data_IF_978200233244
#
_entry.id   IF_978200233244
#
_cell.length_a   1.000
_cell.length_b   1.000
_cell.length_c   1.000
_cell.angle_alpha   90.00
_cell.angle_beta   90.00
_cell.angle_gamma   90.00
#
_symmetry.space_group_name_H-M   'P 1'
#
loop_
_entity.id
_entity.type
_entity.pdbx_description
1 polymer ?
#
# COMPACT_ATOMS: atom_id res chain seq x y z
N UNK A 1 17.83 14.12 -27.54
CA UNK A 1 17.44 15.67 -26.91
C UNK A 1 16.80 15.52 -25.46
N UNK A 2 16.76 16.21 -24.94
CA UNK A 2 16.21 16.42 -23.77
C UNK A 2 14.89 17.03 -23.76
N UNK A 3 13.28 16.35 -23.74
CA UNK A 3 12.66 16.89 -24.22
C UNK A 3 11.83 17.92 -23.27
N UNK A 4 10.78 18.74 -23.93
CA UNK A 4 10.58 19.61 -23.13
C UNK A 4 8.64 19.33 -22.93
N UNK A 5 7.93 19.56 -21.90
CA UNK A 5 7.07 19.45 -21.42
C UNK A 5 6.01 21.08 -21.07
N UNK A 6 4.98 21.30 -21.65
CA UNK A 6 4.60 22.55 -21.15
C UNK A 6 3.45 22.51 -20.78
N UNK A 7 3.05 23.29 -19.59
CA UNK A 7 2.28 23.48 -18.40
C UNK A 7 1.46 24.26 -18.93
N UNK A 8 -0.21 24.23 -18.60
CA UNK A 8 -1.17 25.26 -18.60
C UNK A 8 -0.88 25.92 -16.98
N UNK A 9 -0.52 26.94 -16.73
CA UNK A 9 -1.06 27.25 -15.33
C UNK A 9 -1.94 28.19 -15.06
N UNK A 10 -2.97 27.35 -14.63
CA UNK A 10 -4.10 28.45 -14.08
C UNK A 10 -4.14 28.83 -12.58
N UNK A 11 -4.33 29.68 -12.28
CA UNK A 11 -3.28 30.27 -10.88
C UNK A 11 -4.84 31.69 -10.72
N UNK A 12 -5.01 31.85 -9.00
CA UNK A 12 -5.35 33.05 -8.83
C UNK A 12 -7.18 32.90 -9.08
N UNK A 13 -7.65 31.84 -9.43
CA UNK A 13 -9.13 31.38 -9.74
C UNK A 13 -9.66 30.49 -8.72
N UNK A 14 -10.62 29.79 -9.05
CA UNK A 14 -11.29 29.02 -8.15
C UNK A 14 -12.52 27.98 -8.99
N UNK A 15 -12.61 26.68 -8.92
CA UNK A 15 -13.02 25.81 -9.54
C UNK A 15 -14.37 25.79 -9.13
N UNK A 16 -15.84 26.08 -9.35
CA UNK A 16 -16.91 26.09 -9.26
C UNK A 16 -18.16 25.30 -9.78
N UNK A 17 -18.60 24.32 -9.60
CA UNK A 17 -19.80 24.25 -10.32
C UNK A 17 -20.57 24.86 -10.68
N UNK A 18 -21.21 24.37 -11.81
CA UNK A 18 -22.38 25.25 -12.26
C UNK A 18 -23.53 24.60 -13.25
N UNK A 19 -24.97 24.56 -12.40
CA UNK A 19 -25.70 23.81 -12.03
C UNK A 19 -26.79 24.06 -13.66
N UNK A 20 -26.38 25.01 -14.20
CA UNK A 20 -26.43 24.71 -15.70
C UNK A 20 -26.23 23.85 -17.04
N UNK A 21 -25.10 23.62 -16.76
CA UNK A 21 -23.84 22.69 -17.54
C UNK A 21 -23.55 21.43 -17.12
N UNK A 22 -23.94 21.21 -15.21
CA UNK A 22 -23.79 20.17 -14.56
C UNK A 22 -22.13 19.53 -14.60
N UNK A 23 -21.19 20.89 -14.38
CA UNK A 23 -20.23 20.65 -15.17
C UNK A 23 -18.75 21.68 -14.20
N UNK A 24 -17.90 21.27 -13.57
CA UNK A 24 -16.98 22.22 -13.23
C UNK A 24 -15.98 23.02 -13.72
N UNK A 25 -16.24 24.43 -13.36
CA UNK A 25 -15.03 25.18 -14.53
C UNK A 25 -14.77 26.03 -13.53
N UNK A 26 -13.37 26.33 -14.47
CA UNK A 26 -12.79 27.42 -13.33
C UNK A 26 -12.82 29.08 -13.94
N UNK A 27 -13.17 29.57 -12.72
CA UNK A 27 -13.01 30.94 -12.76
C UNK A 27 -12.45 32.04 -12.23
N UNK A 28 -12.35 33.57 -12.70
CA UNK A 28 -11.75 34.32 -11.89
C UNK A 28 -10.24 34.52 -11.86
N UNK A 29 -9.60 33.23 -12.47
CA UNK A 29 -8.07 33.41 -12.42
C UNK A 29 -7.46 33.89 -13.73
N UNK A 30 -6.55 33.82 -13.48
CA UNK A 30 -5.46 34.02 -15.02
C UNK A 30 -4.58 32.51 -15.56
N UNK A 31 -4.15 32.00 -16.42
CA UNK A 31 -3.12 31.04 -17.28
C UNK A 31 -2.31 31.58 -17.77
N UNK A 32 -1.09 30.57 -17.65
CA UNK A 32 -0.10 31.27 -18.27
C UNK A 32 0.62 29.86 -18.82
N UNK A 33 1.05 29.91 -19.68
CA UNK A 33 2.02 28.74 -19.75
C UNK A 33 3.58 28.66 -19.88
N UNK A 34 3.97 27.61 -18.88
CA UNK A 34 5.41 27.12 -18.50
C UNK A 34 5.62 26.29 -19.43
N UNK A 35 6.81 26.48 -19.91
CA UNK A 35 7.84 25.30 -20.77
C UNK A 35 9.19 24.69 -19.63
N UNK A 36 9.37 23.24 -19.36
CA UNK A 36 10.07 23.11 -18.75
C UNK A 36 11.25 21.92 -19.25
N UNK A 37 11.97 21.11 -18.67
CA UNK A 37 12.15 20.08 -19.26
C UNK A 37 11.89 18.80 -18.56
N UNK A 38 11.33 17.66 -19.46
CA UNK A 38 11.28 16.69 -19.09
C UNK A 38 11.34 15.97 -17.66
N UNK A 39 12.77 16.41 -17.40
CA UNK A 39 13.77 15.80 -16.12
C UNK A 39 13.79 16.61 -15.22
N UNK A 40 13.24 17.26 -15.48
CA UNK A 40 12.92 18.59 -13.35
C UNK A 40 12.09 17.90 -12.44
N UNK A 41 12.99 18.09 -11.09
CA UNK A 41 12.57 18.02 -9.98
C UNK A 41 11.47 18.21 -9.47
N UNK A 42 10.92 17.92 -8.81
CA UNK A 42 9.58 18.70 -7.59
C UNK A 42 9.83 19.89 -7.40
N UNK A 43 11.07 20.52 -6.27
CA UNK A 43 11.25 21.76 -5.69
C UNK A 43 11.49 22.88 -7.07
N UNK A 44 12.46 22.41 -8.11
CA UNK A 44 12.20 23.07 -9.02
C UNK A 44 11.59 23.82 -9.71
N UNK A 45 10.56 22.82 -10.39
CA UNK A 45 9.41 23.10 -10.73
C UNK A 45 8.38 23.83 -10.04
N UNK A 46 8.30 23.53 -8.46
CA UNK A 46 7.86 24.40 -7.84
C UNK A 46 8.38 26.02 -8.06
N UNK A 47 9.49 26.42 -7.72
CA UNK A 47 9.48 27.53 -8.01
C UNK A 47 9.27 28.28 -9.58
N UNK A 48 9.49 27.47 -10.42
CA UNK A 48 9.28 27.88 -11.92
C UNK A 48 7.84 28.17 -11.51
N UNK A 49 7.27 27.47 -11.14
CA UNK A 49 5.58 27.74 -11.47
C UNK A 49 5.30 29.09 -9.80
N UNK A 50 6.08 29.19 -9.15
CA UNK A 50 5.91 30.02 -8.17
C UNK A 50 6.50 31.63 -9.31
N UNK A 51 7.53 31.85 -9.55
CA UNK A 51 7.95 32.81 -10.24
C UNK A 51 6.89 33.00 -11.61
N UNK A 52 6.38 31.91 -12.19
CA UNK A 52 5.51 31.98 -13.31
C UNK A 52 4.62 32.63 -13.21
N UNK A 53 3.79 32.23 -11.88
CA UNK A 53 2.47 32.87 -11.11
C UNK A 53 2.98 34.10 -10.52
N UNK A 54 3.75 34.83 -9.88
CA UNK A 54 4.20 35.42 -9.34
C UNK A 54 3.61 35.58 -7.84
N UNK A 55 3.59 34.12 -7.31
CA UNK A 55 2.64 33.81 -5.91
C UNK A 55 3.95 33.05 -5.05
N UNK A 56 4.14 33.73 -4.82
CA UNK A 56 5.72 32.83 -3.43
C UNK A 56 4.89 31.69 -2.52
N UNK A 57 3.68 31.41 -2.60
CA UNK A 57 3.20 30.36 -1.32
C UNK A 57 3.03 29.34 -2.20
N UNK A 58 3.76 28.71 -3.35
CA UNK A 58 2.99 27.55 -4.18
C UNK A 58 3.94 26.19 -3.16
N UNK A 59 2.57 25.55 -2.99
CA UNK A 59 3.71 24.33 -2.18
C UNK A 59 3.38 23.00 -2.51
N UNK A 60 2.29 22.78 -3.43
CA UNK A 60 1.80 21.88 -3.84
C UNK A 60 1.07 22.63 -5.48
N UNK A 61 0.65 21.50 -6.66
CA UNK A 61 -0.55 22.42 -8.07
C UNK A 61 -1.27 21.04 -8.00
N UNK A 62 -2.25 21.29 -8.57
CA UNK A 62 -3.38 20.01 -8.93
C UNK A 62 -3.44 20.38 -10.57
N UNK A 63 -3.07 18.85 -10.88
CA UNK A 63 -3.43 18.81 -12.40
C UNK A 63 -4.72 17.66 -12.78
N UNK A 64 -4.48 18.24 -13.78
CA UNK A 64 -5.60 17.58 -14.46
C UNK A 64 -5.40 16.42 -15.53
N UNK A 65 -6.15 15.19 -15.20
CA UNK A 65 -6.12 14.58 -16.18
C UNK A 65 -6.86 14.58 -17.45
N UNK A 66 -6.05 14.09 -18.55
CA UNK A 66 -6.99 14.33 -20.02
C UNK A 66 -7.71 13.25 -20.09
N UNK A 67 -9.54 13.39 -20.48
CA UNK A 67 -10.46 13.59 -20.88
C UNK A 67 -11.58 13.24 -19.52
N UNK A 68 -10.98 13.94 -18.26
CA UNK A 68 -11.36 14.22 -16.77
C UNK A 68 -11.59 15.49 -16.95
N UNK A 69 -12.89 15.99 -15.61
CA UNK A 69 -13.58 16.86 -15.47
C UNK A 69 -12.72 17.44 -14.27
N UNK A 70 -13.41 18.84 -13.92
CA UNK A 70 -12.43 19.81 -13.11
C UNK A 70 -12.76 19.39 -11.46
N UNK A 71 -13.75 17.92 -11.71
CA UNK A 71 -14.10 17.26 -10.56
C UNK A 71 -13.15 16.04 -9.42
N UNK A 72 -11.86 15.90 -10.62
CA UNK A 72 -11.84 14.89 -10.74
C UNK A 72 -9.65 15.16 -10.82
N UNK A 73 -9.18 16.30 -9.96
CA UNK A 73 -8.17 16.96 -10.16
C UNK A 73 -7.04 15.68 -9.14
N UNK A 74 -5.32 15.63 -9.66
CA UNK A 74 -4.16 14.94 -8.84
C UNK A 74 -3.78 16.08 -8.27
N UNK A 75 -3.41 16.41 -6.90
CA UNK A 75 -2.72 16.88 -5.83
C UNK A 75 -1.06 16.03 -6.40
N UNK A 76 0.18 17.13 -6.83
CA UNK A 76 1.38 16.89 -7.31
C UNK A 76 2.21 17.30 -6.00
N UNK A 77 2.56 16.53 -5.06
CA UNK A 77 3.04 17.13 -4.10
C UNK A 77 5.01 16.69 -3.79
N UNK A 78 5.13 16.16 -4.68
CA UNK A 78 6.60 15.20 -4.55
C UNK A 78 7.66 14.71 -6.02
N UNK A 79 8.67 14.57 -5.68
CA UNK A 79 8.99 13.82 -6.91
C UNK A 79 8.48 12.84 -7.44
N UNK A 80 7.61 11.88 -6.69
CA UNK A 80 6.90 10.59 -7.20
C UNK A 80 6.20 11.42 -7.82
N UNK A 81 5.21 11.56 -7.50
CA UNK A 81 3.76 12.30 -7.72
C UNK A 81 4.58 13.05 -9.67
N UNK A 82 4.91 13.28 -9.44
CA UNK A 82 5.88 14.50 -10.40
C UNK A 82 6.36 13.63 -11.78
N UNK A 83 7.37 12.34 -11.33
CA UNK A 83 7.28 11.30 -12.60
C UNK A 83 6.33 10.67 -12.81
N UNK A 84 5.12 10.25 -12.28
CA UNK A 84 4.11 9.88 -12.60
C UNK A 84 3.32 10.62 -13.76
N UNK A 85 3.43 11.53 -13.10
CA UNK A 85 2.76 12.71 -14.52
C UNK A 85 3.61 12.83 -15.42
N UNK A 86 5.11 12.97 -15.74
CA UNK A 86 5.87 12.52 -16.69
C UNK A 86 6.31 11.70 -17.11
N UNK A 87 5.48 10.87 -17.02
CA UNK A 87 5.40 9.16 -17.72
C UNK A 87 3.81 9.26 -18.41
N UNK A 88 3.02 9.89 -18.32
CA UNK A 88 1.82 10.27 -19.31
C UNK A 88 1.93 11.20 -20.42
N UNK A 89 3.28 11.57 -20.24
CA UNK A 89 3.71 12.50 -21.71
C UNK A 89 4.46 11.85 -22.90
N UNK A 90 3.59 11.78 -24.00
CA UNK A 90 3.68 10.91 -25.29
C UNK A 90 4.46 12.13 -26.42
N UNK A 91 6.04 12.22 -26.75
CA UNK A 91 6.34 13.15 -27.23
C UNK A 91 5.81 13.23 -28.64
N UNK A 92 5.76 12.50 -28.78
CA UNK A 92 4.63 12.27 -30.55
C UNK A 92 3.74 13.03 -30.59
N UNK A 93 3.08 13.35 -29.33
CA UNK A 93 1.56 14.42 -29.65
C UNK A 93 2.07 15.77 -29.39
N UNK A 94 1.49 16.23 -31.33
CA UNK A 94 1.61 18.10 -31.12
C UNK A 94 0.68 18.80 -30.30
N UNK A 95 1.38 19.43 -29.09
CA UNK A 95 0.97 20.48 -28.62
C UNK A 95 0.06 19.92 -27.21
N UNK A 96 0.65 18.69 -26.69
CA UNK A 96 0.20 18.11 -25.49
C UNK A 96 0.45 19.15 -24.01
N UNK A 97 -0.06 19.90 -24.17
CA UNK A 97 -0.15 20.41 -23.13
C UNK A 97 -0.81 20.49 -21.63
N UNK A 98 -0.53 20.06 -20.71
CA UNK A 98 -0.92 19.53 -19.07
C UNK A 98 -1.30 20.59 -18.66
N UNK A 99 -2.58 20.21 -18.39
CA UNK A 99 -2.99 21.42 -17.39
C UNK A 99 -3.15 21.73 -15.96
N UNK A 100 -2.37 22.22 -15.15
CA UNK A 100 -2.51 22.35 -13.71
C UNK A 100 -3.14 23.55 -13.14
N UNK A 101 -3.37 23.51 -11.62
CA UNK A 101 -3.91 24.99 -11.23
C UNK A 101 -2.92 25.07 -10.03
N UNK A 102 -2.99 25.67 -9.49
CA UNK A 102 -2.35 26.45 -8.55
C UNK A 102 -3.07 27.03 -7.62
N UNK A 103 -3.65 26.55 -6.11
CA UNK A 103 -4.52 27.30 -5.04
C UNK A 103 -3.49 27.19 -3.92
N UNK A 104 -4.14 28.61 -3.51
CA UNK A 104 -3.58 28.93 -1.86
C UNK A 104 -3.54 28.07 -1.00
N UNK A 105 -2.76 27.54 -0.03
CA UNK A 105 -3.18 26.55 1.10
C UNK A 105 -4.89 27.85 1.85
N UNK A 106 -5.69 26.56 2.16
CA UNK A 106 -6.53 27.20 2.86
C UNK A 106 -5.62 27.08 4.38
N UNK A 107 -5.88 28.19 5.03
CA UNK A 107 -5.13 28.72 6.23
C UNK A 107 -4.84 27.65 7.56
N UNK A 108 -3.92 26.72 7.78
CA UNK A 108 -3.37 25.93 8.79
C UNK A 108 -4.84 26.30 9.78
N UNK A 109 -5.38 25.82 10.72
CA UNK A 109 -5.81 25.83 12.03
C UNK A 109 -5.06 26.40 12.70
N UNK A 110 -5.61 27.49 13.52
CA UNK A 110 -4.56 28.10 14.35
C UNK A 110 -4.09 27.03 14.79
N UNK A 111 -2.51 26.80 15.35
CA UNK A 111 -1.74 26.25 15.82
C UNK A 111 -1.99 26.51 17.56
N UNK A 112 -1.98 25.62 18.43
CA UNK A 112 -2.52 25.39 20.06
C UNK A 112 -1.19 26.75 20.57
N UNK A 113 -1.47 27.80 21.27
CA UNK A 113 -0.75 28.88 21.57
C UNK A 113 0.44 27.48 22.70
N UNK A 114 1.74 28.23 22.24
CA UNK A 114 2.94 27.18 23.12
C UNK A 114 2.61 27.68 24.39
N UNK A 115 2.67 26.31 25.17
CA UNK A 115 2.26 26.24 26.74
C UNK A 115 3.35 27.11 27.33
N UNK A 116 2.69 28.19 28.05
CA UNK A 116 2.77 29.05 29.02
C UNK A 116 3.49 28.66 29.91
N UNK A 117 4.92 29.32 30.35
CA UNK A 117 5.48 29.19 31.50
C UNK A 117 4.74 29.39 32.62
N UNK A 118 4.38 28.34 33.67
CA UNK A 118 4.33 28.67 34.58
C UNK A 118 4.75 29.65 35.83
N UNK A 119 4.56 30.39 35.72
CA UNK A 119 4.86 31.63 36.79
C UNK A 119 4.42 30.68 38.37
N UNK A 120 5.52 30.55 38.96
CA UNK A 120 5.45 30.33 40.25
C UNK A 120 4.95 31.08 41.56
N UNK A 121 3.63 30.84 41.69
CA UNK A 121 2.59 32.04 42.67
C UNK A 121 2.58 30.78 43.58
N UNK A 122 3.51 31.23 45.08
CA UNK A 122 3.48 30.57 46.35
C UNK A 122 1.87 31.69 46.98
N UNK A 123 1.85 30.66 48.10
CA UNK A 123 0.88 30.26 49.04
C UNK A 123 -0.77 30.44 48.85
N UNK A 124 -0.85 29.09 49.52
CA UNK A 124 -2.49 28.31 49.49
C UNK A 124 -3.67 29.10 50.20
N UNK A 125 -4.01 29.81 49.85
CA UNK A 125 -4.78 30.45 50.53
C UNK A 125 -6.16 31.75 49.61
N UNK A 126 -6.20 31.49 49.02
CA UNK A 126 -7.28 32.26 47.98
C UNK A 126 -8.03 31.40 46.87
N UNK A 127 -8.03 30.33 46.75
CA UNK A 127 -8.51 29.41 45.97
C UNK A 127 -10.48 28.72 46.37
N UNK A 128 -10.56 29.39 47.22
CA UNK A 128 -11.73 28.84 48.43
C UNK A 128 -12.71 29.29 47.95
N UNK A 129 -12.54 30.88 47.17
CA UNK A 129 -13.86 31.89 46.94
C UNK A 129 -14.13 32.30 45.60
N UNK A 130 -13.68 31.48 44.55
CA UNK A 130 -13.93 31.56 43.46
C UNK A 130 -14.51 30.62 42.36
N UNK A 131 -14.40 29.70 43.59
CA UNK A 131 -15.22 28.45 43.01
C UNK A 131 -16.98 27.86 42.83
N UNK A 132 -17.47 29.28 43.26
CA UNK A 132 -18.76 29.67 43.49
C UNK A 132 -19.80 30.41 42.28
N UNK A 133 -18.97 30.84 42.02
CA UNK A 133 -19.57 31.58 40.76
C UNK A 133 -18.89 31.17 39.00
N UNK A 134 -18.57 29.96 39.16
CA UNK A 134 -17.80 29.22 37.14
C UNK A 134 -18.50 28.21 37.00
N UNK A 135 -20.09 27.54 37.87
CA UNK A 135 -20.70 26.83 37.20
C UNK A 135 -21.98 27.26 36.45
N UNK A 136 -22.46 29.17 36.31
CA UNK A 136 -23.31 29.69 35.87
C UNK A 136 -23.22 29.63 34.69
N UNK A 137 -22.24 28.91 34.19
CA UNK A 137 -22.14 29.65 32.16
C UNK A 137 -21.10 28.39 31.43
N UNK A 138 -21.81 27.52 31.07
CA UNK A 138 -21.27 25.98 30.50
C UNK A 138 -22.38 25.71 30.00
N UNK A 139 -22.58 26.21 28.75
CA UNK A 139 -23.26 25.38 27.66
C UNK A 139 -23.31 23.61 27.35
N UNK A 140 -23.91 22.91 26.67
CA UNK A 140 -23.97 21.35 26.54
C UNK A 140 -22.34 20.64 25.82
N UNK A 141 -21.49 21.99 25.14
CA UNK A 141 -20.32 21.48 24.67
C UNK A 141 -19.04 20.93 25.69
N UNK A 142 -19.22 21.88 26.94
CA UNK A 142 -17.86 21.44 28.17
C UNK A 142 -17.85 20.23 28.34
N UNK A 143 -18.90 19.23 28.63
CA UNK A 143 -19.26 18.48 29.06
C UNK A 143 -18.65 16.90 28.60
N UNK A 144 -18.13 17.45 27.07
CA UNK A 144 -17.65 16.54 26.04
C UNK A 144 -16.22 16.50 26.78
N UNK A 145 -15.89 17.43 26.64
CA UNK A 145 -14.21 18.06 26.62
C UNK A 145 -14.02 17.21 28.32
N UNK A 146 -14.40 17.53 29.18
CA UNK A 146 -14.29 17.19 30.95
C UNK A 146 -14.33 15.56 30.77
N UNK A 147 -16.09 14.85 30.09
CA UNK A 147 -15.92 13.39 30.40
C UNK A 147 -14.67 12.81 29.29
N UNK A 148 -14.05 13.29 28.42
CA UNK A 148 -12.91 13.03 27.56
C UNK A 148 -11.73 12.62 28.40
N UNK A 149 -11.23 14.19 28.80
CA UNK A 149 -10.10 14.57 30.04
C UNK A 149 -9.60 13.05 31.25
N UNK A 150 -11.12 12.92 32.12
CA UNK A 150 -11.57 12.12 32.90
C UNK A 150 -11.19 10.31 32.08
N UNK A 151 -11.65 10.42 31.00
CA UNK A 151 -11.67 8.79 30.09
C UNK A 151 -10.06 8.60 29.31
N UNK A 152 -9.27 9.53 29.21
CA UNK A 152 -7.94 9.36 29.54
C UNK A 152 -6.86 9.68 30.73
N UNK A 153 -7.58 10.39 31.61
CA UNK A 153 -6.80 10.08 33.24
C UNK A 153 -7.50 8.34 33.60
N UNK A 154 -8.54 8.21 33.61
CA UNK A 154 -8.58 6.48 33.89
C UNK A 154 -7.77 5.50 33.10
N UNK A 155 -7.68 5.85 32.25
CA UNK A 155 -6.92 5.11 30.84
C UNK A 155 -5.13 5.18 31.57
N UNK A 156 -4.36 5.64 31.69
CA UNK A 156 -3.08 6.09 32.58
C UNK A 156 -3.31 5.60 33.55
N UNK A 157 -4.15 5.76 34.72
CA UNK A 157 -4.28 4.98 35.93
C UNK A 157 -4.39 3.37 35.03
N UNK A 158 -5.11 2.90 34.55
CA UNK A 158 -5.28 1.43 34.11
C UNK A 158 -4.10 1.03 33.71
N UNK A 159 -3.00 1.40 32.37
CA UNK A 159 -2.12 0.96 31.92
C UNK A 159 -0.75 0.84 33.11
N UNK A 160 -0.65 2.52 34.32
CA UNK A 160 0.66 2.39 35.11
C UNK A 160 -0.17 0.58 36.19
N UNK A 161 -1.10 0.81 36.68
CA UNK A 161 -1.67 -0.54 37.48
C UNK A 161 -0.91 -1.94 36.40
N UNK A 162 -1.23 -2.08 35.49
CA UNK A 162 -0.84 -3.24 34.55
C UNK A 162 0.32 -3.27 34.91
N UNK A 163 1.40 -2.08 34.42
CA UNK A 163 2.47 -2.67 34.59
C UNK A 163 3.15 -2.69 36.06
N UNK A 164 2.66 -2.28 37.20
CA UNK A 164 3.10 -2.94 38.49
C UNK A 164 2.80 -4.37 38.65
N UNK A 165 1.28 -4.81 38.28
CA UNK A 165 1.04 -6.35 38.39
C UNK A 165 1.89 -6.89 37.55
N UNK A 166 2.22 -6.89 36.16
CA UNK A 166 2.78 -8.30 35.63
C UNK A 166 4.01 -8.96 36.53
N UNK A 167 5.09 -8.12 37.25
CA UNK A 167 6.06 -8.32 38.01
C UNK A 167 5.88 -9.83 38.93
N UNK A 168 4.57 -9.47 39.69
CA UNK A 168 3.95 -10.05 40.67
C UNK A 168 3.23 -10.93 40.58
N UNK A 169 2.88 -11.75 39.63
CA UNK A 169 2.36 -12.78 38.98
C UNK A 169 3.55 -13.65 38.65
N UNK A 170 4.84 -12.98 38.20
CA UNK A 170 5.48 -14.14 38.15
C UNK A 170 6.87 -14.29 39.01
N UNK A 171 6.65 -13.89 40.35
CA UNK A 171 7.31 -14.33 41.64
C UNK A 171 6.69 -15.21 43.07
N UNK A 172 5.76 -15.97 42.77
CA UNK A 172 5.27 -16.42 43.01
C UNK A 172 4.96 -18.45 42.66
N UNK A 173 5.85 -18.13 42.76
CA UNK A 173 6.17 -20.25 42.58
C UNK A 173 6.78 -20.35 44.37
N UNK A 174 5.64 -21.49 44.44
CA UNK A 174 6.33 -21.86 46.19
C UNK A 174 7.84 -22.88 45.73
N UNK A 175 8.68 -22.66 46.57
CA UNK A 175 9.96 -23.60 47.37
C UNK A 175 9.25 -24.44 47.95
N UNK A 176 9.07 -25.47 47.72
CA UNK A 176 8.93 -26.96 48.21
C UNK A 176 10.23 -27.77 48.49
N UNK A 177 11.42 -28.04 49.13
CA UNK A 177 12.28 -28.52 49.67
C UNK A 177 12.14 -29.21 50.97
N UNK A 178 11.87 -30.39 51.06
CA UNK A 178 11.67 -31.57 52.53
C UNK A 178 12.63 -32.94 51.50
N UNK A 179 13.68 -33.32 51.51
CA UNK A 179 14.73 -33.86 52.40
C UNK A 179 14.39 -35.37 52.57
N UNK A 180 15.67 -36.01 52.43
CA UNK A 180 16.25 -37.59 52.62
C UNK A 180 14.84 -38.51 52.43
N UNK A 181 16.13 -39.61 51.70
CA UNK A 181 16.74 -40.62 51.77
C UNK A 181 16.70 -41.31 52.90
N UNK A 182 16.06 -42.70 52.08
CA UNK A 182 16.53 -44.18 53.05
C UNK A 182 16.09 -45.05 51.50
N UNK A 183 17.69 -46.13 51.83
CA UNK A 183 17.93 -46.50 50.68
C UNK A 183 17.11 -47.80 50.89
N UNK A 184 16.76 -48.85 49.73
CA UNK A 184 17.22 -50.20 50.11
C UNK A 184 17.26 -50.70 47.92
N UNK A 185 18.23 -51.68 48.19
CA UNK A 185 18.95 -52.47 47.16
C UNK A 185 18.23 -53.59 46.65
N UNK A 186 18.82 -53.83 45.40
CA UNK A 186 18.73 -55.44 44.69
C UNK A 186 17.33 -56.18 44.04
N UNK A 187 17.03 -56.55 42.72
CA UNK A 187 16.67 -57.52 41.76
C UNK A 187 15.59 -58.67 41.71
N UNK A 188 15.75 -59.20 40.27
CA UNK A 188 14.73 -60.08 40.08
C UNK A 188 13.30 -59.97 40.08
N UNK A 189 12.41 -60.35 38.52
CA UNK A 189 12.67 -61.24 38.36
C UNK A 189 11.70 -61.43 37.13
N UNK A 190 11.37 -61.51 35.81
CA UNK A 190 11.86 -61.88 34.91
C UNK A 190 11.72 -62.48 33.82
N UNK A 191 12.11 -62.03 32.58
CA UNK A 191 11.66 -63.06 31.39
C UNK A 191 10.29 -62.76 30.79
N UNK A 192 9.97 -63.12 29.43
CA UNK A 192 10.51 -63.42 28.10
C UNK A 192 10.53 -62.48 26.89
N UNK A 193 11.02 -62.63 25.91
CA UNK A 193 11.23 -61.69 24.94
C UNK A 193 10.92 -62.91 23.52
N UNK A 194 11.47 -62.77 22.62
CA UNK A 194 11.94 -62.52 21.79
C UNK A 194 10.99 -61.69 20.33
N UNK A 195 11.59 -61.16 19.14
CA UNK A 195 12.98 -60.40 18.76
C UNK A 195 12.77 -58.89 17.80
N UNK A 196 13.67 -57.97 18.55
CA UNK A 196 14.69 -57.50 17.23
C UNK A 196 14.34 -56.59 16.49
N UNK A 197 15.40 -55.22 16.93
CA UNK A 197 16.24 -54.62 16.14
C UNK A 197 16.55 -54.30 14.70
N UNK A 198 17.11 -52.74 14.35
CA UNK A 198 17.81 -51.94 15.22
C UNK A 198 17.78 -50.68 13.92
N UNK A 199 18.50 -49.27 14.59
CA UNK A 199 18.04 -48.65 15.22
C UNK A 199 18.83 -47.03 15.17
N UNK A 200 18.64 -45.86 15.55
CA UNK A 200 19.27 -44.79 15.38
C UNK A 200 18.38 -43.58 14.23
N UNK A 201 18.17 -42.36 14.79
CA UNK A 201 18.96 -41.30 15.62
C UNK A 201 17.95 -40.13 15.31
N UNK A 202 17.68 -40.00 16.83
CA UNK A 202 17.51 -38.48 17.15
C UNK A 202 18.10 -37.30 17.58
N UNK A 203 18.44 -36.31 16.81
CA UNK A 203 18.98 -35.50 16.75
C UNK A 203 18.38 -33.95 16.66
N UNK A 204 18.24 -33.61 17.69
CA UNK A 204 17.56 -31.83 18.35
C UNK A 204 17.97 -30.64 17.39
N UNK A 205 17.55 -29.79 16.65
CA UNK A 205 17.84 -28.42 15.98
C UNK A 205 16.25 -27.79 16.54
N UNK A 206 16.38 -27.17 17.41
CA UNK A 206 16.89 -25.64 17.48
C UNK A 206 16.37 -24.54 16.78
N UNK A 207 15.50 -23.84 17.63
CA UNK A 207 14.80 -23.23 17.01
C UNK A 207 15.75 -22.04 16.58
N UNK A 208 15.75 -21.79 14.73
CA UNK A 208 16.19 -20.70 14.13
C UNK A 208 14.92 -20.22 13.33
N UNK A 209 14.21 -19.03 13.18
CA UNK A 209 13.50 -18.51 12.41
C UNK A 209 14.24 -18.36 11.01
N UNK A 210 14.17 -19.94 9.66
CA UNK A 210 15.35 -19.60 9.18
C UNK A 210 14.28 -18.58 8.15
N UNK A 211 15.50 -17.81 7.17
CA UNK A 211 15.48 -17.27 6.05
C UNK A 211 14.98 -17.59 5.15
N UNK A 212 14.01 -17.30 4.43
CA UNK A 212 13.11 -18.02 3.22
C UNK A 212 14.03 -18.14 2.09
N UNK A 213 14.10 -19.59 1.68
CA UNK A 213 15.16 -19.98 0.92
C UNK A 213 14.68 -19.07 -0.49
N UNK A 214 15.77 -18.42 -1.51
CA UNK A 214 15.40 -17.34 -1.92
C UNK A 214 14.97 -18.44 -3.24
N UNK A 215 14.05 -17.64 -4.64
CA UNK A 215 14.18 -18.79 -5.69
C UNK A 215 15.54 -19.52 -6.01
N UNK A 216 15.01 -20.52 -6.44
CA UNK A 216 16.18 -21.43 -7.40
C UNK A 216 15.26 -22.06 -8.72
N UNK A 217 15.99 -22.30 -9.64
CA UNK A 217 15.11 -21.91 -10.76
C UNK A 217 15.47 -23.43 -11.21
N UNK A 218 16.05 -24.04 -10.86
CA UNK A 218 16.60 -25.81 -10.43
C UNK A 218 15.39 -26.48 -9.98
N UNK A 219 14.89 -26.11 -8.85
CA UNK A 219 13.92 -26.47 -8.33
C UNK A 219 12.93 -27.41 -8.82
N UNK A 220 12.61 -28.09 -8.71
CA UNK A 220 11.31 -29.13 -9.25
C UNK A 220 9.69 -28.38 -9.13
N UNK A 221 9.95 -28.05 -7.29
CA UNK A 221 8.67 -27.25 -7.27
C UNK A 221 8.25 -26.11 -7.01
N UNK A 222 8.97 -25.07 -7.48
CA UNK A 222 8.99 -23.66 -7.62
C UNK A 222 8.60 -23.37 -8.75
N UNK A 223 7.40 -22.36 -8.60
CA UNK A 223 7.01 -21.67 -9.97
C UNK A 223 7.73 -20.13 -10.31
N UNK A 224 7.74 -20.37 -11.74
CA UNK A 224 8.56 -19.23 -12.03
C UNK A 224 7.68 -17.96 -12.61
N UNK A 225 6.29 -17.83 -12.82
CA UNK A 225 5.17 -16.86 -12.81
C UNK A 225 3.84 -16.91 -11.78
N UNK A 226 3.74 -16.13 -10.92
CA UNK A 226 3.02 -16.43 -10.33
C UNK A 226 1.59 -15.51 -10.97
N UNK A 227 0.61 -15.41 -11.32
CA UNK A 227 -0.60 -14.69 -11.75
C UNK A 227 -1.56 -14.14 -10.97
N UNK A 228 -1.41 -12.88 -10.27
CA UNK A 228 -2.60 -12.66 -9.62
C UNK A 228 -3.65 -11.67 -10.69
N UNK A 229 -4.99 -12.05 -10.66
CA UNK A 229 -6.29 -11.22 -11.34
C UNK A 229 -7.65 -11.73 -10.93
N UNK A 230 -8.69 -11.02 -11.18
CA UNK A 230 -9.74 -10.72 -10.62
C UNK A 230 -10.24 -11.95 -11.29
N UNK A 231 -10.22 -13.07 -10.56
CA UNK A 231 -11.05 -14.58 -11.19
C UNK A 231 -12.49 -14.26 -10.74
N UNK A 232 -13.48 -13.43 -11.07
CA UNK A 232 -14.69 -12.88 -11.05
C UNK A 232 -15.18 -12.43 -12.82
N UNK A 233 -13.87 -11.94 -13.18
CA UNK A 233 -13.91 -10.93 -14.11
C UNK A 233 -14.60 -12.20 -15.30
N UNK A 234 -15.49 -11.38 -16.36
CA UNK A 234 -15.51 -11.77 -17.56
C UNK A 234 -14.28 -12.26 -18.49
N UNK A 235 -13.27 -12.26 -17.80
CA UNK A 235 -11.75 -11.83 -18.91
C UNK A 235 -11.12 -13.39 -18.57
N UNK A 236 -11.81 -14.32 -18.13
CA UNK A 236 -11.16 -15.34 -17.91
C UNK A 236 -10.20 -16.07 -18.94
N UNK A 237 -11.19 -16.18 -20.27
CA UNK A 237 -10.57 -16.69 -21.34
C UNK A 237 -9.27 -15.78 -21.40
N UNK A 238 -8.90 -14.77 -21.42
CA UNK A 238 -7.30 -14.19 -21.69
C UNK A 238 -6.41 -14.54 -20.76
N UNK A 239 -6.67 -14.84 -19.31
CA UNK A 239 -5.77 -15.40 -18.55
C UNK A 239 -5.65 -17.31 -18.70
N UNK A 240 -6.28 -17.49 -19.49
CA UNK A 240 -6.69 -19.04 -19.63
C UNK A 240 -5.49 -19.45 -21.34
N UNK A 241 -5.60 -18.10 -22.07
CA UNK A 241 -4.90 -18.20 -23.25
C UNK A 241 -3.33 -17.75 -22.77
N UNK A 242 -3.70 -16.66 -22.13
CA UNK A 242 -1.89 -16.38 -21.14
C UNK A 242 -1.26 -17.41 -20.92
N UNK A 243 -2.07 -18.38 -20.01
CA UNK A 243 -1.46 -19.16 -19.26
C UNK A 243 -1.37 -20.49 -19.91
N UNK A 244 -1.96 -20.74 -20.83
CA UNK A 244 -1.84 -21.76 -22.03
C UNK A 244 -0.13 -21.49 -23.12
N UNK A 245 -0.04 -20.31 -23.16
CA UNK A 245 1.09 -19.66 -24.07
C UNK A 245 2.15 -19.67 -23.23
N UNK A 246 2.56 -19.17 -22.29
CA UNK A 246 3.30 -19.29 -21.05
C UNK A 246 3.80 -20.90 -20.46
N UNK A 247 2.79 -22.26 -20.82
CA UNK A 247 3.05 -23.61 -20.57
C UNK A 247 3.95 -23.85 -21.81
N UNK A 248 3.28 -23.62 -23.09
CA UNK A 248 4.14 -23.75 -24.25
C UNK A 248 5.66 -23.46 -24.29
N UNK A 249 5.81 -22.46 -23.56
CA UNK A 249 7.19 -21.81 -23.43
C UNK A 249 7.56 -22.38 -22.05
N UNK A 250 7.38 -23.67 -21.44
CA UNK A 250 7.85 -24.53 -20.28
C UNK A 250 8.08 -23.56 -19.24
N UNK A 251 7.47 -22.70 -19.03
CA UNK A 251 7.37 -21.46 -17.61
C UNK A 251 6.86 -22.37 -17.12
N UNK A 252 6.31 -22.29 -15.75
CA UNK A 252 5.83 -22.48 -14.52
C UNK A 252 4.86 -21.72 -14.35
N UNK A 253 3.87 -21.40 -14.13
CA UNK A 253 3.24 -20.54 -13.64
C UNK A 253 2.12 -21.18 -12.59
N UNK A 254 1.68 -20.12 -11.58
CA UNK A 254 0.85 -20.06 -10.61
C UNK A 254 -0.33 -19.73 -10.80
N UNK A 255 -1.57 -19.62 -11.09
CA UNK A 255 -2.61 -18.92 -11.36
C UNK A 255 -3.29 -19.14 -9.77
N UNK A 256 -3.83 -17.62 -9.95
CA UNK A 256 -5.24 -17.43 -8.52
C UNK A 256 -6.04 -17.66 -8.64
N UNK A 257 -6.29 -19.39 -8.88
CA UNK A 257 -7.32 -19.72 -9.51
C UNK A 257 -8.85 -20.07 -8.68
N UNK A 258 -9.52 -18.94 -8.04
CA UNK A 258 -10.38 -19.32 -7.01
C UNK A 258 -10.32 -20.62 -6.40
N UNK A 259 -9.27 -20.82 -5.62
CA UNK A 259 -9.32 -21.50 -4.42
C UNK A 259 -10.71 -21.29 -3.53
N UNK A 260 -11.08 -22.69 -3.47
CA UNK A 260 -12.48 -22.26 -2.30
C UNK A 260 -12.39 -22.10 -0.86
N UNK A 261 -13.19 -21.02 -0.91
CA UNK A 261 -12.83 -19.87 0.39
C UNK A 261 -12.43 -20.96 1.46
N UNK A 262 -11.41 -20.67 2.09
CA UNK A 262 -10.89 -21.32 3.01
C UNK A 262 -9.76 -20.69 3.89
N UNK A 263 -9.63 -20.77 5.50
CA UNK A 263 -7.90 -20.00 5.87
C UNK A 263 -7.05 -20.74 5.31
N UNK A 264 -7.15 -21.83 5.67
CA UNK A 264 -6.11 -23.03 5.11
C UNK A 264 -5.52 -22.60 3.58
N UNK A 265 -5.81 -21.49 2.95
CA UNK A 265 -5.25 -21.06 1.46
C UNK A 265 -4.23 -20.40 1.55
N UNK A 266 -4.28 -19.31 2.30
CA UNK A 266 -3.81 -18.48 2.41
C UNK A 266 -2.17 -18.93 2.26
N UNK A 267 -1.52 -19.60 3.49
CA UNK A 267 -0.39 -19.75 3.51
C UNK A 267 0.60 -20.27 2.35
N UNK A 268 -0.47 -21.50 1.67
CA UNK A 268 0.00 -21.47 0.35
C UNK A 268 0.28 -20.54 -0.78
N UNK A 269 -0.90 -19.57 -0.75
CA UNK A 269 -0.71 -18.34 -2.01
C UNK A 269 0.70 -17.70 -1.43
N UNK A 270 0.88 -17.06 -0.39
CA UNK A 270 1.68 -16.52 0.01
C UNK A 270 2.69 -17.14 0.07
N UNK A 271 2.90 -18.28 0.42
CA UNK A 271 4.47 -19.16 -0.25
C UNK A 271 4.55 -19.40 -2.21
N UNK A 272 3.29 -19.28 -2.81
CA UNK A 272 3.78 -18.83 -4.58
C UNK A 272 4.17 -17.64 -5.11
N UNK A 273 3.71 -16.58 -4.24
CA UNK A 273 3.57 -15.41 -3.98
C UNK A 273 5.51 -15.21 -3.86
N UNK A 274 5.68 -15.66 -2.62
CA UNK A 274 7.64 -15.54 -2.49
C UNK A 274 8.19 -16.70 -3.12
N UNK A 275 7.67 -17.80 -3.52
CA UNK A 275 8.66 -18.33 -4.50
C UNK A 275 8.42 -18.40 -5.95
N UNK A 276 7.53 -17.46 -6.53
CA UNK A 276 7.60 -16.82 -7.96
C UNK A 276 8.52 -16.11 -7.80
N UNK A 277 9.89 -15.62 -9.19
CA UNK A 277 10.61 -15.09 -9.50
C UNK A 277 9.94 -14.00 -10.36
N UNK A 278 8.65 -13.84 -10.90
CA UNK A 278 8.00 -13.15 -11.68
C UNK A 278 6.82 -13.21 -11.07
N UNK A 279 5.95 -12.05 -10.62
CA UNK A 279 4.60 -11.41 -10.60
C UNK A 279 3.52 -10.69 -12.21
N UNK A 280 3.19 -11.31 -12.41
CA UNK A 280 2.02 -10.78 -13.13
C UNK A 280 0.64 -10.19 -12.97
N UNK A 281 0.88 -8.96 -12.74
CA UNK A 281 -0.74 -8.53 -12.06
C UNK A 281 -1.56 -8.05 -12.84
N UNK A 282 -2.73 -8.41 -13.51
CA UNK A 282 -3.99 -8.20 -14.35
C UNK A 282 -4.88 -7.21 -13.93
N UNK A 283 -4.40 -6.43 -13.84
CA UNK A 283 -5.89 -4.95 -13.56
C UNK A 283 -6.36 -5.01 -14.62
N UNK A 284 -7.57 -4.43 -13.91
CA UNK A 284 -9.08 -4.73 -14.41
C UNK A 284 -10.23 -4.15 -14.09
N UNK A 285 -10.89 -4.22 -14.64
CA UNK A 285 -12.34 -2.93 -13.91
C UNK A 285 -12.66 -3.51 -12.50
N UNK A 286 -13.20 -4.81 -11.84
CA UNK A 286 -13.38 -5.24 -10.51
C UNK A 286 -12.27 -5.54 -9.92
N UNK A 287 -11.05 -5.21 -10.26
CA UNK A 287 -10.10 -5.78 -9.45
C UNK A 287 -9.86 -5.39 -7.84
N UNK A 288 -10.37 -4.53 -7.62
CA UNK A 288 -10.11 -3.30 -6.43
C UNK A 288 -11.40 -3.80 -5.79
N UNK A 289 -12.39 -4.23 -6.20
CA UNK A 289 -13.57 -5.01 -5.93
C UNK A 289 -13.31 -6.13 -4.83
N UNK A 290 -12.20 -6.54 -4.96
CA UNK A 290 -11.62 -8.00 -4.05
C UNK A 290 -11.05 -7.72 -3.06
N UNK A 291 -11.09 -7.72 -1.81
CA UNK A 291 -10.09 -7.37 -0.88
C UNK A 291 -8.78 -8.43 -1.05
N UNK A 292 -9.23 -10.02 -1.41
CA UNK A 292 -7.94 -10.83 -1.57
C UNK A 292 -6.86 -10.10 -2.43
N UNK A 293 -7.07 -9.64 -3.54
CA UNK A 293 -6.55 -9.33 -4.98
C UNK A 293 -5.48 -7.91 -4.45
N UNK A 294 -6.17 -7.20 -3.34
CA UNK A 294 -5.56 -6.28 -2.80
C UNK A 294 -4.44 -6.50 -1.86
N UNK A 295 -4.79 -7.73 -1.25
CA UNK A 295 -3.82 -8.14 -0.37
C UNK A 295 -2.53 -8.55 -0.79
N UNK A 296 -2.87 -9.49 -2.00
CA UNK A 296 -2.01 -10.10 -2.87
C UNK A 296 -1.32 -8.84 -3.14
N UNK A 297 -1.74 -7.95 -3.48
CA UNK A 297 -0.70 -6.75 -4.63
C UNK A 297 -0.07 -6.47 -3.77
N UNK A 298 -0.39 -6.16 -1.98
CA UNK A 298 0.60 -5.70 -0.99
C UNK A 298 1.78 -6.79 -0.93
N UNK A 299 1.51 -7.61 -0.85
CA UNK A 299 2.01 -8.71 -0.82
C UNK A 299 3.40 -8.93 -1.96
N UNK A 300 2.69 -9.14 -3.14
CA UNK A 300 3.69 -8.58 -4.45
C UNK A 300 4.65 -7.92 -4.40
N UNK A 301 4.37 -6.58 -4.12
CA UNK A 301 5.05 -5.51 -3.65
C UNK A 301 6.16 -5.63 -2.45
N UNK A 302 5.79 -5.96 -1.33
CA UNK A 302 6.47 -6.64 -0.50
C UNK A 302 7.52 -7.30 -0.67
N UNK A 303 6.88 -8.55 -1.61
CA UNK A 303 8.39 -9.41 -2.02
C UNK A 303 9.11 -8.87 -3.09
N UNK A 304 8.57 -7.74 -3.79
CA UNK A 304 9.74 -7.21 -4.69
C UNK A 304 10.73 -6.61 -3.99
N UNK A 305 10.33 -5.99 -2.84
CA UNK A 305 11.34 -4.98 -2.57
C UNK A 305 12.14 -6.01 -1.20
N UNK A 306 12.13 -6.91 -0.88
CA UNK A 306 12.61 -7.53 0.06
C UNK A 306 13.36 -8.52 -0.82
N UNK A 307 13.23 -9.34 -1.94
CA UNK A 307 13.39 -10.02 -2.83
C UNK A 307 13.94 -10.16 -3.89
N UNK A 308 13.88 -8.95 -4.38
CA UNK A 308 14.06 -8.49 -5.81
C UNK A 308 13.08 -9.04 -6.97
N UNK A 309 11.89 -9.67 -6.41
CA UNK A 309 11.22 -10.56 -7.34
C UNK A 309 10.52 -9.43 -8.71
N UNK A 310 10.31 -9.71 -9.64
CA UNK A 310 10.03 -8.75 -11.28
C UNK A 310 8.29 -8.86 -10.66
N UNK A 311 8.27 -7.92 -11.20
CA UNK A 311 6.72 -7.06 -11.13
C UNK A 311 6.08 -6.79 -12.19
N UNK A 312 5.35 -7.04 -13.29
CA UNK A 312 5.05 -7.03 -14.54
C UNK A 312 3.31 -6.11 -14.18
N UNK A 313 2.62 -5.37 -14.51
CA UNK A 313 1.39 -4.77 -14.21
C UNK A 313 0.53 -5.56 -15.63
N UNK A 314 -0.40 -5.85 -15.97
CA UNK A 314 -1.26 -5.64 -16.73
C UNK A 314 -2.43 -4.98 -17.18
N UNK A 315 -2.54 -3.73 -17.89
CA UNK A 315 -3.58 -2.74 -17.56
C UNK A 315 -4.63 -3.60 -18.45
N UNK A 316 -5.66 -4.20 -18.13
CA UNK A 316 -6.62 -4.99 -19.30
C UNK A 316 -7.89 -4.58 -19.56
N UNK A 317 -8.24 -4.01 -20.37
CA UNK A 317 -9.37 -3.21 -20.75
C UNK A 317 -9.49 -2.07 -19.83
N UNK A 318 -8.68 -1.34 -19.38
CA UNK A 318 -8.71 0.05 -18.15
C UNK A 318 -7.63 0.71 -18.38
N UNK A 319 -8.03 1.76 -17.98
CA UNK A 319 -6.90 3.12 -18.19
C UNK A 319 -6.23 3.14 -16.96
N UNK A 320 -4.51 2.82 -17.18
CA UNK A 320 -3.94 2.85 -16.32
C UNK A 320 -3.57 4.09 -14.98
N UNK A 321 -4.47 5.01 -15.55
CA UNK A 321 -4.79 5.90 -14.56
C UNK A 321 -5.84 5.59 -13.52
N UNK A 322 -6.78 4.81 -14.05
CA UNK A 322 -7.95 4.12 -12.60
C UNK A 322 -7.56 3.51 -11.79
N UNK A 323 -5.96 3.07 -12.15
CA UNK A 323 -5.11 2.12 -11.01
C UNK A 323 -4.53 2.90 -10.21
N UNK A 324 -3.67 3.56 -10.91
CA UNK A 324 -2.51 4.75 -10.03
C UNK A 324 -3.09 5.77 -9.23
N UNK A 325 -4.44 6.36 -9.79
CA UNK A 325 -5.26 7.25 -9.10
C UNK A 325 -6.78 6.99 -7.96
N UNK A 326 -6.79 5.93 -8.83
CA UNK A 326 -8.14 4.45 -7.97
C UNK A 326 -9.41 5.59 -8.76
N UNK A 327 -8.98 5.57 -9.59
CA UNK A 327 -10.43 6.24 -10.47
C UNK A 327 -11.85 5.21 -10.80
N UNK A 328 -13.31 6.07 -11.45
CA UNK A 328 -14.11 5.52 -12.51
C UNK A 328 -14.12 4.11 -10.95
N UNK A 329 -14.30 2.50 -11.73
CA UNK A 329 -14.68 1.65 -10.63
C UNK A 329 -13.73 1.44 -9.33
N UNK A 330 -12.49 1.68 -9.68
CA UNK A 330 -11.81 1.35 -8.37
C UNK A 330 -11.91 2.46 -7.49
N UNK A 331 -12.49 3.88 -7.71
CA UNK A 331 -13.00 4.84 -6.59
C UNK A 331 -14.37 4.17 -5.54
N UNK A 332 -15.50 3.66 -6.94
CA UNK A 332 -15.91 2.83 -6.41
C UNK A 332 -15.68 1.57 -4.81
N UNK A 333 -15.13 1.08 -5.62
CA UNK A 333 -14.88 0.01 -4.78
C UNK A 333 -14.32 0.06 -3.16
N UNK A 334 -13.15 1.57 -3.06
CA UNK A 334 -12.79 2.15 -2.13
C UNK A 334 -13.74 2.62 -1.54
N UNK A 335 -14.90 3.23 -2.00
CA UNK A 335 -16.15 3.86 -1.51
C UNK A 335 -16.75 2.98 -0.13
N UNK A 336 -16.66 1.60 -0.77
CA UNK A 336 -17.16 0.47 -0.07
C UNK A 336 -16.14 0.04 1.17
N UNK A 337 -14.83 -0.15 0.74
CA UNK A 337 -14.12 -0.47 1.52
C UNK A 337 -13.85 0.22 2.36
N UNK A 338 -13.94 1.33 2.85
CA UNK A 338 -13.56 2.77 4.21
C UNK A 338 -14.24 2.14 4.64
N UNK A 339 -15.93 1.74 4.60
CA UNK A 339 -16.90 1.58 5.75
C UNK A 339 -16.95 0.05 5.93
N UNK A 340 -15.79 -0.57 5.85
CA UNK A 340 -15.61 -1.81 6.20
C UNK A 340 -14.28 -2.68 6.81
N UNK A 341 -13.35 -1.86 6.48
CA UNK A 341 -12.12 -2.35 7.16
C UNK A 341 -11.19 -0.85 7.59
N UNK A 342 -10.58 -1.11 8.12
CA UNK A 342 -9.42 -0.34 9.18
C UNK A 342 -9.17 0.82 7.55
N UNK A 343 -9.01 2.31 7.94
CA UNK A 343 -7.91 3.39 7.26
C UNK A 343 -6.59 3.08 6.52
N UNK A 344 -5.96 2.49 7.92
CA UNK A 344 -4.49 1.77 7.54
C UNK A 344 -4.52 1.18 6.23
N UNK A 345 -5.39 -0.14 6.70
CA UNK A 345 -5.51 -1.25 5.68
C UNK A 345 -5.80 -0.63 4.46
N UNK A 346 -6.75 0.13 4.28
CA UNK A 346 -7.30 1.01 3.04
C UNK A 346 -5.92 1.78 2.16
N UNK A 347 -5.34 2.41 3.12
CA UNK A 347 -4.22 3.19 2.54
C UNK A 347 -3.10 2.53 2.14
N UNK A 348 -2.91 1.37 2.59
CA UNK A 348 -1.72 0.37 2.17
C UNK A 348 -2.40 0.24 0.97
N UNK A 349 -3.44 -0.79 0.41
CA UNK A 349 -4.05 -0.92 -0.94
C UNK A 349 -4.15 0.12 -1.86
N UNK A 350 -4.58 1.18 -1.54
CA UNK A 350 -4.32 2.42 -2.57
C UNK A 350 -2.92 2.74 -2.65
N UNK A 351 -1.58 2.85 -1.93
CA UNK A 351 -0.44 3.05 -1.75
C UNK A 351 -0.27 1.95 -2.84
N UNK A 352 -0.23 0.77 -2.60
CA UNK A 352 0.32 -0.58 -3.50
C UNK A 352 -0.64 -0.09 -4.93
N UNK A 353 -1.52 0.07 -4.99
CA UNK A 353 -2.09 0.50 -6.37
C UNK A 353 -1.44 1.30 -7.03
N UNK A 354 -1.18 2.28 -6.68
CA UNK A 354 -0.29 3.57 -7.26
C UNK A 354 0.79 3.34 -7.80
N UNK A 355 1.35 2.42 -6.90
CA UNK A 355 3.09 1.77 -7.10
C UNK A 355 3.22 0.54 -8.00
N UNK A 356 2.46 -0.45 -7.98
CA UNK A 356 1.83 -1.17 -9.16
C UNK A 356 2.06 -0.62 -10.58
N UNK A 357 0.74 0.55 -10.33
CA UNK A 357 0.68 1.48 -11.67
C UNK A 357 2.04 2.57 -12.34
N UNK A 358 2.93 2.48 -11.15
CA UNK A 358 4.52 3.24 -11.42
C UNK A 358 5.50 2.37 -12.31
N UNK A 359 4.97 1.07 -12.19
CA UNK A 359 5.97 0.17 -13.05
C UNK A 359 5.85 -0.18 -14.41
N UNK A 360 6.70 -0.66 -15.19
CA UNK A 360 6.49 -0.76 -16.18
C UNK A 360 5.94 -2.08 -16.86
N UNK A 361 5.17 -1.79 -18.33
CA UNK A 361 4.19 -3.17 -18.16
C UNK A 361 3.52 -2.96 -19.42
N UNK A 362 2.23 -3.69 -19.42
CA UNK A 362 1.45 -3.55 -20.86
C UNK A 362 0.06 -2.91 -20.43
N UNK A 363 -0.48 -2.31 -21.21
CA UNK A 363 -1.80 -1.81 -21.73
C UNK A 363 -2.47 -2.58 -23.03
N UNK A 364 -3.35 -3.32 -22.67
CA UNK A 364 -4.23 -3.83 -23.55
C UNK A 364 -5.13 -3.00 -24.64
N UNK A 365 -5.17 -1.19 -23.92
CA UNK A 365 -5.74 -0.31 -25.19
C UNK A 365 -4.79 0.12 -25.55
N UNK A 366 -3.34 0.26 -25.72
CA UNK A 366 -2.18 0.75 -26.48
C UNK A 366 -2.59 0.76 -27.90
N UNK A 367 -2.31 1.63 -28.50
CA UNK A 367 -2.58 1.50 -30.13
C UNK A 367 -1.31 0.41 -30.71
N UNK A 368 -0.45 -0.07 -29.91
CA UNK A 368 0.72 -0.48 -30.92
C UNK A 368 0.54 -1.98 -30.47
N UNK A 369 -1.12 -2.17 -29.86
CA UNK A 369 -1.75 -4.00 -29.45
C UNK A 369 -2.80 -3.88 -30.53
N UNK A 370 -3.17 -4.74 -31.10
CA UNK A 370 -3.79 -5.21 -32.56
C UNK A 370 -5.12 -6.28 -31.43
N UNK A 371 -4.97 -7.21 -30.80
CA UNK A 371 -5.50 -7.87 -30.13
C UNK A 371 -5.41 -8.96 -29.12
N UNK A 372 -6.36 -9.05 -28.40
CA UNK A 372 -6.16 -10.24 -27.28
C UNK A 372 -4.89 -11.10 -27.57
N UNK A 373 -4.80 -11.73 -28.69
CA UNK A 373 -3.69 -12.85 -28.82
C UNK A 373 -2.29 -11.98 -29.00
N UNK A 374 -1.87 -11.10 -29.70
CA UNK A 374 -1.02 -9.68 -29.86
C UNK A 374 -0.65 -10.03 -28.87
N UNK A 375 -1.49 -9.27 -27.43
CA UNK A 375 -1.26 -8.87 -26.25
C UNK A 375 -0.48 -10.02 -25.40
N UNK A 376 -1.35 -10.93 -25.51
CA UNK A 376 -0.57 -12.59 -25.14
C UNK A 376 0.73 -12.84 -25.67
N UNK A 377 1.19 -12.66 -26.92
CA UNK A 377 2.21 -12.60 -27.54
C UNK A 377 3.15 -11.89 -27.15
N UNK A 378 3.26 -10.61 -26.38
CA UNK A 378 4.18 -9.90 -26.35
C UNK A 378 4.55 -9.74 -25.02
N UNK A 379 3.64 -10.41 -24.15
CA UNK A 379 3.75 -10.46 -22.61
C UNK A 379 4.52 -12.03 -22.68
N UNK A 380 4.64 -12.99 -23.30
CA UNK A 380 4.93 -13.96 -23.26
C UNK A 380 6.34 -13.70 -23.75
N UNK A 381 6.83 -13.15 -24.97
CA UNK A 381 7.79 -12.74 -24.88
C UNK A 381 8.75 -12.25 -23.95
N UNK A 382 8.03 -10.97 -23.43
CA UNK A 382 8.92 -10.10 -22.10
C UNK A 382 9.20 -10.89 -20.84
N UNK A 383 8.25 -12.36 -20.69
CA UNK A 383 8.82 -13.16 -19.93
C UNK A 383 9.73 -14.16 -20.29
N UNK A 384 9.94 -14.42 -21.23
CA UNK A 384 10.95 -15.41 -21.89
C UNK A 384 12.33 -14.43 -21.80
N UNK A 385 12.41 -12.89 -22.42
CA UNK A 385 13.77 -12.50 -21.89
C UNK A 385 13.78 -12.21 -20.25
N UNK A 386 13.01 -11.78 -19.49
CA UNK A 386 13.25 -12.02 -18.22
C UNK A 386 14.01 -12.77 -17.66
N UNK A 387 13.27 -14.21 -17.87
CA UNK A 387 13.60 -15.39 -17.86
C UNK A 387 15.22 -15.56 -18.44
N UNK A 388 15.87 -15.39 -19.34
CA UNK A 388 16.47 -15.92 -20.43
C UNK A 388 17.93 -14.40 -19.21
N UNK A 389 17.21 -13.82 -19.05
CA UNK A 389 18.36 -12.79 -18.61
C UNK A 389 18.77 -13.20 -17.07
N UNK A 390 17.69 -13.80 -16.41
CA UNK A 390 17.58 -13.79 -14.39
C UNK A 390 18.74 -15.32 -14.74
N UNK A 391 18.50 -16.41 -15.62
CA UNK A 391 19.60 -17.57 -16.22
C UNK A 391 20.57 -17.09 -16.51
N UNK A 392 21.17 -16.18 -17.13
CA UNK A 392 22.24 -15.23 -17.43
C UNK A 392 23.03 -15.03 -16.49
N UNK A 393 22.49 -14.33 -15.56
CA UNK A 393 23.01 -13.60 -14.05
C UNK A 393 23.28 -14.64 -13.05
N UNK A 394 22.63 -16.06 -13.48
CA UNK A 394 23.07 -17.37 -12.82
C UNK A 394 23.91 -18.12 -12.96
N UNK A 395 24.82 -18.07 -14.13
CA UNK A 395 26.06 -18.86 -14.79
C UNK A 395 26.71 -18.26 -14.97
#
# INVERSE_FOLDING_TARGET
>A
METEVIFLCSYGGQIKFHDGTNQHMYEGGKNKKLRVRSSINFNDLIAELADNSGTADVAYFEYQIPGYGLETLVSVTNDRDLRNLMREFDPNIPDDVKRIFLFPEKNPSPSPPPPQRLERVDSPLQVAENASELEAVAGPRVNHVVHYLMLVSAGLLFTAVLLFLVPFVFTLQPQNHSVMVVNDDLKSTGTIAPLGSDDLDDQSVSDKAAAVPAFDPSNAADFYVFISFRGKDSRINFVCHLHQALNQQQIKVFIDHKLPKGHSIWPSLLKAIESSHLSLVIFSQDYASSKWCLQELVKILETMKQQGQVVLPVFYNIDPSHVRYQLGSFKQAFEKHVQKFDPIVVQNWKTALTEAADLIGWDSKSPYIRDDDDLVQQIVEDVLEKKNQYCKSKA
#
